data_IF_017485386703
#
_entry.id   IF_017485386703
#
_cell.length_a   1.000
_cell.length_b   1.000
_cell.length_c   1.000
_cell.angle_alpha   90.00
_cell.angle_beta   90.00
_cell.angle_gamma   90.00
#
_symmetry.space_group_name_H-M   'P 1'
#
loop_
_entity.id
_entity.type
_entity.pdbx_description
1 polymer ?
#
# COMPACT_ATOMS: atom_id res chain seq x y z
N UNK A 1 -0.31 18.01 16.06
CA UNK A 1 0.74 18.49 16.56
C UNK A 1 1.95 17.21 16.31
N UNK A 2 3.17 17.14 16.15
CA UNK A 2 4.08 16.38 16.46
C UNK A 2 3.92 16.11 18.28
N UNK A 3 4.28 14.15 18.22
CA UNK A 3 3.84 13.77 19.72
C UNK A 3 4.91 14.97 20.71
N UNK A 4 4.16 15.48 21.48
CA UNK A 4 4.89 16.36 22.07
C UNK A 4 6.33 16.04 23.26
N UNK A 5 5.78 14.71 23.35
CA UNK A 5 6.83 13.76 24.58
C UNK A 5 6.79 11.80 24.11
N UNK A 6 8.16 11.34 24.67
CA UNK A 6 8.17 9.86 25.03
C UNK A 6 6.26 9.51 25.45
N UNK A 7 6.13 8.50 24.92
CA UNK A 7 4.86 7.77 25.15
C UNK A 7 4.72 6.19 24.43
N UNK A 8 4.23 5.73 26.23
CA UNK A 8 4.43 4.55 25.62
C UNK A 8 3.02 4.42 24.96
N UNK A 9 2.61 3.93 23.68
CA UNK A 9 1.53 3.60 23.25
C UNK A 9 0.65 2.27 23.57
N UNK A 10 -0.31 2.50 24.29
CA UNK A 10 -1.15 1.12 24.47
C UNK A 10 -1.47 0.16 22.89
N UNK A 11 -1.08 -0.66 22.87
CA UNK A 11 -1.09 -1.60 21.92
C UNK A 11 -1.32 -3.23 22.47
N UNK A 12 -2.30 -4.07 21.84
CA UNK A 12 -2.54 -5.42 21.94
C UNK A 12 -0.86 -6.17 22.13
N UNK A 13 -0.30 -6.94 22.78
CA UNK A 13 0.16 -8.03 22.45
C UNK A 13 0.73 -8.51 21.19
N UNK A 14 1.35 -8.70 20.44
CA UNK A 14 1.62 -9.13 19.41
C UNK A 14 3.30 -9.48 18.81
N UNK A 15 3.49 -10.51 18.33
CA UNK A 15 4.76 -10.36 17.48
C UNK A 15 5.37 -9.80 17.45
N UNK A 16 6.06 -8.98 17.85
CA UNK A 16 6.77 -7.23 17.35
C UNK A 16 7.72 -7.88 16.23
N UNK A 17 7.68 -6.96 15.48
CA UNK A 17 8.46 -7.06 13.84
C UNK A 17 9.43 -5.44 13.97
N UNK A 18 9.90 -5.77 14.97
CA UNK A 18 11.26 -4.65 14.49
C UNK A 18 11.92 -4.11 13.61
N UNK A 19 12.51 -3.29 13.00
CA UNK A 19 13.36 -2.71 12.31
C UNK A 19 14.00 -1.47 12.89
N UNK A 20 15.02 -1.06 12.18
CA UNK A 20 15.84 0.17 12.42
C UNK A 20 15.25 1.27 10.99
N UNK A 21 15.43 2.27 11.51
CA UNK A 21 15.67 3.64 10.21
C UNK A 21 16.77 4.55 11.03
N UNK A 22 16.71 4.85 9.81
CA UNK A 22 17.64 6.56 10.47
C UNK A 22 17.31 7.49 10.44
N UNK A 23 17.76 8.61 11.54
CA UNK A 23 16.95 9.82 11.82
C UNK A 23 18.30 10.67 11.61
N UNK A 24 17.76 12.07 11.09
CA UNK A 24 18.38 13.24 10.61
C UNK A 24 18.76 13.52 12.14
N UNK A 25 19.77 14.78 11.85
CA UNK A 25 20.23 15.84 12.50
C UNK A 25 18.81 17.33 12.73
N UNK A 26 18.76 17.38 14.45
CA UNK A 26 17.72 18.38 14.95
C UNK A 26 16.29 17.56 14.59
N UNK A 27 16.25 16.81 14.22
CA UNK A 27 15.01 16.07 14.15
C UNK A 27 14.25 15.31 15.71
N UNK A 28 13.40 15.74 16.17
CA UNK A 28 12.70 15.11 17.04
C UNK A 28 11.87 13.59 17.03
N UNK A 29 12.12 12.78 17.24
CA UNK A 29 11.20 11.12 16.85
C UNK A 29 10.94 11.39 18.34
N UNK A 30 9.61 10.67 18.45
CA UNK A 30 9.51 10.32 20.56
C UNK A 30 9.11 8.70 20.11
N UNK A 31 9.50 8.56 21.50
CA UNK A 31 8.70 6.90 21.43
C UNK A 31 6.91 6.91 21.40
N UNK A 32 6.41 5.99 20.52
CA UNK A 32 5.84 6.20 20.79
C UNK A 32 4.64 6.67 19.42
N UNK A 33 5.32 7.41 18.56
CA UNK A 33 5.41 8.22 17.21
C UNK A 33 5.33 7.37 16.25
N UNK A 34 3.94 7.59 15.38
CA UNK A 34 3.88 6.85 14.07
C UNK A 34 5.15 7.60 13.48
N UNK A 35 5.69 6.86 12.36
CA UNK A 35 6.92 7.51 11.62
C UNK A 35 6.87 6.98 10.43
N UNK A 36 7.00 7.90 9.50
CA UNK A 36 7.31 8.04 7.73
C UNK A 36 8.66 7.96 7.31
N UNK A 37 8.82 7.58 5.85
CA UNK A 37 10.33 8.12 5.48
C UNK A 37 9.73 8.70 4.33
N UNK A 38 10.47 9.83 4.15
CA UNK A 38 10.98 10.85 3.22
C UNK A 38 11.23 10.10 1.89
N UNK A 39 10.51 10.09 0.92
CA UNK A 39 11.08 9.05 -0.27
C UNK A 39 12.52 9.39 -1.22
N UNK A 40 12.52 11.03 -0.69
CA UNK A 40 13.53 11.56 -2.00
C UNK A 40 15.18 11.36 -0.48
N UNK A 41 15.20 11.63 0.58
CA UNK A 41 16.23 11.13 1.46
C UNK A 41 16.40 10.48 2.31
N UNK A 42 15.45 9.35 2.49
CA UNK A 42 15.43 7.98 2.93
C UNK A 42 15.49 7.84 4.74
N UNK A 43 15.25 9.31 4.59
CA UNK A 43 15.46 9.63 6.54
C UNK A 43 13.71 9.60 7.08
N UNK A 44 13.83 8.86 8.33
CA UNK A 44 12.64 8.91 9.32
C UNK A 44 11.84 10.35 9.34
N UNK A 45 10.90 10.70 9.60
CA UNK A 45 9.75 12.00 9.76
C UNK A 45 8.76 11.58 10.73
N UNK A 46 8.25 12.45 11.31
CA UNK A 46 7.00 12.28 12.34
C UNK A 46 5.90 12.27 11.26
N UNK A 47 5.12 10.70 11.21
CA UNK A 47 4.05 10.63 10.24
C UNK A 47 3.22 11.88 10.50
N UNK A 48 2.64 12.09 9.24
CA UNK A 48 2.18 13.28 8.64
C UNK A 48 1.25 12.82 7.23
N UNK A 49 -0.13 13.25 6.56
CA UNK A 49 -0.63 13.25 5.50
C UNK A 49 0.10 14.52 4.57
N UNK A 50 1.47 13.68 4.41
CA UNK A 50 1.86 14.65 3.37
C UNK A 50 2.46 13.45 2.05
N UNK A 51 2.53 14.54 0.91
CA UNK A 51 2.97 13.71 -0.39
C UNK A 51 3.86 12.81 -0.23
N UNK A 52 4.01 12.27 -0.87
CA UNK A 52 5.04 11.12 -1.33
C UNK A 52 5.97 10.57 -0.12
N UNK A 53 5.30 10.61 1.06
CA UNK A 53 5.86 9.67 2.71
C UNK A 53 5.59 8.12 2.47
N UNK A 54 6.46 7.19 2.50
CA UNK A 54 5.92 5.60 3.21
C UNK A 54 6.06 5.86 4.61
N UNK A 55 4.89 4.82 4.95
CA UNK A 55 4.62 4.94 6.22
C UNK A 55 5.60 3.38 6.52
N UNK A 56 6.15 4.12 8.04
CA UNK A 56 6.88 2.63 8.68
C UNK A 56 5.89 2.11 9.46
N UNK A 57 5.93 2.50 10.88
CA UNK A 57 4.97 1.85 11.93
C UNK A 57 5.50 2.88 13.02
N UNK A 58 5.63 2.35 13.98
CA UNK A 58 5.42 3.02 15.48
C UNK A 58 7.17 2.85 16.12
N UNK A 59 7.43 3.68 16.96
CA UNK A 59 8.77 3.63 17.37
C UNK A 59 8.43 3.19 18.72
N UNK A 60 9.28 2.25 19.19
CA UNK A 60 8.89 1.72 20.49
C UNK A 60 9.91 1.93 21.14
N UNK A 61 11.51 1.65 20.99
CA UNK A 61 12.74 2.24 21.74
C UNK A 61 12.91 3.55 21.40
N UNK A 62 14.16 4.21 22.63
CA UNK A 62 14.43 5.54 22.04
C UNK A 62 15.32 5.40 20.98
N UNK A 63 15.62 6.91 20.87
CA UNK A 63 17.08 6.86 19.29
C UNK A 63 18.33 6.10 19.80
N UNK A 64 19.11 5.28 19.19
CA UNK A 64 20.28 5.13 19.52
C UNK A 64 21.49 5.67 18.39
N UNK A 65 22.62 5.85 18.74
CA UNK A 65 23.42 5.91 17.81
C UNK A 65 24.22 4.89 17.16
N UNK A 66 24.71 4.85 16.13
CA UNK A 66 25.41 3.55 15.35
C UNK A 66 26.72 3.47 15.92
N UNK A 67 27.64 4.74 16.46
CA UNK A 67 28.35 4.83 17.03
C UNK A 67 28.48 4.53 18.33
N UNK A 68 29.23 3.47 18.76
CA UNK A 68 28.65 3.03 20.84
C UNK A 68 29.66 4.41 21.55
N UNK A 69 30.79 4.97 20.91
CA UNK A 69 30.97 5.68 22.13
C UNK A 69 30.78 7.35 21.66
N UNK A 70 29.52 7.63 20.74
CA UNK A 70 28.96 8.16 20.96
C UNK A 70 27.38 8.09 22.31
N UNK A 71 27.40 6.93 22.52
CA UNK A 71 25.92 6.86 22.83
C UNK A 71 24.97 6.89 23.98
N UNK A 72 26.18 7.80 24.87
CA UNK A 72 25.93 7.96 26.13
C UNK A 72 24.88 9.37 26.30
N UNK A 73 25.16 10.43 25.44
CA UNK A 73 24.88 11.87 25.63
C UNK A 73 23.54 11.76 24.47
N UNK A 74 23.31 10.78 23.51
CA UNK A 74 22.56 11.24 22.18
C UNK A 74 21.15 10.14 22.33
N UNK A 75 21.42 9.18 23.23
CA UNK A 75 20.09 8.53 23.40
C UNK A 75 19.33 8.61 23.93
N UNK A 76 19.45 9.68 25.31
CA UNK A 76 18.24 10.18 25.77
C UNK A 76 17.69 11.62 25.54
N UNK A 77 18.35 12.48 24.77
CA UNK A 77 18.87 13.64 24.53
C UNK A 77 17.68 13.93 23.55
N UNK A 78 16.55 14.87 23.62
CA UNK A 78 15.64 15.61 23.70
C UNK A 78 15.46 17.04 23.17
N UNK A 79 16.76 17.43 23.82
CA UNK A 79 16.77 19.37 23.90
C UNK A 79 17.62 19.20 22.34
N UNK A 80 17.65 20.48 21.90
CA UNK A 80 17.98 21.17 20.70
C UNK A 80 19.89 21.31 20.57
N UNK A 81 20.40 20.35 21.29
CA UNK A 81 21.41 19.96 21.30
C UNK A 81 22.04 19.50 19.72
N UNK A 82 23.51 19.31 19.43
CA UNK A 82 23.84 19.18 18.24
C UNK A 82 23.24 17.72 17.78
N UNK A 83 22.45 17.03 17.25
CA UNK A 83 21.53 16.26 16.42
C UNK A 83 22.71 15.31 15.73
N UNK A 84 23.09 14.28 15.61
CA UNK A 84 23.79 13.44 14.50
C UNK A 84 23.22 13.47 13.14
N UNK A 85 24.03 13.85 11.89
CA UNK A 85 23.86 13.92 10.47
C UNK A 85 23.97 12.29 9.88
N UNK A 86 23.06 12.55 9.01
CA UNK A 86 23.10 11.03 7.81
C UNK A 86 24.11 11.46 6.79
N UNK A 87 25.20 10.43 6.83
CA UNK A 87 26.05 10.59 5.66
C UNK A 87 26.11 9.33 4.91
N UNK A 88 25.71 9.66 3.87
CA UNK A 88 25.56 8.40 2.48
C UNK A 88 24.83 7.15 2.95
N UNK A 89 25.54 6.12 3.44
CA UNK A 89 25.19 4.81 3.97
C UNK A 89 25.54 4.57 5.66
N UNK A 90 25.65 5.29 6.23
CA UNK A 90 25.61 5.28 7.74
C UNK A 90 25.27 6.27 8.60
N UNK A 91 24.00 6.49 9.14
CA UNK A 91 23.26 7.12 10.47
C UNK A 91 24.18 7.71 11.37
N UNK A 92 24.31 8.49 12.12
CA UNK A 92 24.74 8.81 13.54
C UNK A 92 23.74 8.51 14.76
N UNK A 93 22.52 8.78 14.04
CA UNK A 93 21.53 8.36 15.48
C UNK A 93 20.46 6.99 14.40
N UNK A 94 19.24 6.31 15.02
CA UNK A 94 18.68 5.64 14.23
C UNK A 94 17.21 5.44 15.37
N UNK A 95 16.31 4.86 14.75
CA UNK A 95 15.24 4.62 16.00
C UNK A 95 14.87 3.14 15.45
N UNK A 96 13.88 2.48 16.59
CA UNK A 96 13.65 0.87 16.12
C UNK A 96 12.27 1.26 16.73
N UNK A 97 11.77 0.46 15.27
CA UNK A 97 10.22 0.65 15.23
C UNK A 97 9.20 -0.74 14.94
N UNK A 98 8.11 -0.95 15.18
CA UNK A 98 7.35 -2.16 15.10
C UNK A 98 6.56 -1.37 13.67
N UNK A 99 6.54 -2.69 13.00
CA UNK A 99 5.73 -2.64 11.31
C UNK A 99 4.64 -3.42 11.93
N UNK A 100 4.22 -3.85 12.96
CA UNK A 100 3.36 -4.82 13.25
C UNK A 100 2.13 -4.72 14.59
N UNK A 101 1.04 -4.71 14.58
CA UNK A 101 0.42 -4.69 15.98
C UNK A 101 -0.92 -3.82 16.05
N UNK A 102 -1.55 -3.90 17.13
CA UNK A 102 -2.84 -2.99 17.18
C UNK A 102 -2.32 -2.11 17.97
N UNK A 103 -2.20 -0.53 17.74
CA UNK A 103 -1.40 0.55 18.50
C UNK A 103 -3.01 1.75 18.60
N UNK A 104 -2.92 2.55 20.12
CA UNK A 104 -4.38 3.41 19.90
C UNK A 104 -3.81 4.80 19.69
N UNK A 105 -4.34 5.38 18.46
CA UNK A 105 -4.32 6.84 18.24
C UNK A 105 -5.48 7.74 18.55
N UNK A 106 -4.98 8.74 18.67
CA UNK A 106 -6.17 9.83 18.79
C UNK A 106 -6.97 9.95 17.29
N UNK A 107 -8.06 10.38 17.29
CA UNK A 107 -9.03 10.31 16.17
C UNK A 107 -8.56 11.97 15.66
N UNK A 108 -8.40 12.72 14.41
CA UNK A 108 -7.82 13.92 14.15
C UNK A 108 -9.71 14.63 14.68
N UNK A 109 -9.30 15.92 14.63
CA UNK A 109 -10.75 16.24 15.12
C UNK A 109 -11.50 16.68 14.03
N UNK A 110 -10.98 16.54 12.87
CA UNK A 110 -11.57 16.80 11.51
C UNK A 110 -12.00 15.87 10.74
N UNK A 111 -12.39 14.28 11.54
CA UNK A 111 -12.87 13.12 11.23
C UNK A 111 -13.97 12.79 11.47
N UNK A 112 -14.67 12.05 10.36
CA UNK A 112 -15.97 11.18 11.34
C UNK A 112 -15.63 10.32 12.11
N UNK A 113 -17.13 9.48 12.74
CA UNK A 113 -16.74 8.38 13.39
C UNK A 113 -16.04 7.29 12.53
N UNK A 114 -15.03 6.74 13.27
CA UNK A 114 -14.30 5.37 12.37
C UNK A 114 -15.58 4.22 12.21
N UNK A 115 -15.03 3.31 10.89
CA UNK A 115 -15.67 2.07 10.98
C UNK A 115 -14.87 1.12 11.11
N UNK A 116 -15.28 0.02 12.05
CA UNK A 116 -14.43 -1.11 12.26
C UNK A 116 -13.89 -2.08 10.94
N UNK A 117 -12.78 -1.79 10.12
CA UNK A 117 -12.22 -2.43 8.66
C UNK A 117 -11.95 -1.06 7.73
N UNK A 118 -12.17 -0.27 8.54
CA UNK A 118 -12.51 1.39 7.54
C UNK A 118 -11.07 1.64 7.70
N UNK A 119 -10.18 2.37 6.60
CA UNK A 119 -8.51 2.65 6.42
C UNK A 119 -8.70 3.58 7.66
N UNK A 120 -6.96 3.66 8.17
CA UNK A 120 -6.66 5.04 9.20
C UNK A 120 -5.77 5.73 8.35
N UNK A 121 -5.52 6.92 7.86
CA UNK A 121 -5.12 7.72 7.29
C UNK A 121 -4.55 8.34 8.38
N UNK A 122 -3.12 8.70 8.44
CA UNK A 122 -2.01 9.37 8.65
C UNK A 122 -2.99 10.71 9.21
N UNK A 123 -2.85 11.76 10.05
CA UNK A 123 -3.21 13.12 10.55
C UNK A 123 -1.94 13.59 10.90
N UNK A 124 -1.23 12.85 11.73
CA UNK A 124 0.09 13.07 12.37
C UNK A 124 0.48 12.41 13.00
N UNK A 125 1.68 11.88 13.87
CA UNK A 125 2.43 11.37 14.14
C UNK A 125 1.36 10.60 15.39
N UNK A 126 0.16 11.42 16.38
CA UNK A 126 -0.45 11.01 17.28
C UNK A 126 -1.84 10.23 16.76
N UNK A 127 -2.18 11.00 15.71
CA UNK A 127 -3.20 10.95 15.09
C UNK A 127 -3.94 10.56 13.72
N UNK A 128 -4.68 9.95 13.61
CA UNK A 128 -5.08 9.49 12.47
C UNK A 128 -6.71 9.32 12.16
N UNK A 129 -6.77 10.01 11.07
CA UNK A 129 -8.34 10.18 10.22
C UNK A 129 -8.64 9.37 9.57
N UNK A 130 -10.02 9.39 9.56
CA UNK A 130 -10.70 8.67 8.43
C UNK A 130 -10.78 9.11 6.73
N UNK A 131 -10.58 10.36 6.72
CA UNK A 131 -10.05 11.23 5.58
C UNK A 131 -8.61 11.47 5.16
N UNK A 132 -7.98 11.90 4.32
CA UNK A 132 -6.98 12.24 3.82
C UNK A 132 -6.23 12.80 2.31
N UNK A 133 -5.99 13.91 2.28
CA UNK A 133 -5.34 14.84 1.16
C UNK A 133 -4.12 14.02 0.44
N UNK A 134 -3.23 13.04 1.07
CA UNK A 134 -2.41 12.50 0.40
C UNK A 134 -2.55 11.09 0.50
N UNK A 135 -3.36 10.61 1.18
CA UNK A 135 -3.37 9.13 0.85
C UNK A 135 -2.56 8.32 2.00
N UNK A 136 -1.72 9.12 3.07
CA UNK A 136 -1.01 8.45 3.55
C UNK A 136 -1.44 7.30 4.86
N UNK A 137 -1.70 6.11 4.62
CA UNK A 137 -2.04 5.01 5.42
C UNK A 137 -1.38 4.78 6.44
N UNK A 138 -1.77 4.78 7.55
CA UNK A 138 -1.87 4.25 8.89
C UNK A 138 -1.85 2.68 9.17
N UNK A 139 -2.76 2.49 8.89
CA UNK A 139 -3.31 1.16 9.12
C UNK A 139 -4.76 0.72 8.68
N UNK A 140 -5.35 -0.04 9.35
CA UNK A 140 -7.14 -0.31 9.20
C UNK A 140 -7.49 -0.05 11.07
N UNK A 141 -8.74 0.97 10.85
CA UNK A 141 -9.23 0.64 12.51
C UNK A 141 -9.72 -0.49 12.68
N UNK A 142 -9.26 -0.82 14.30
CA UNK A 142 -10.42 -2.10 14.98
C UNK A 142 -11.09 -1.79 15.66
N UNK A 143 -10.67 -0.89 16.63
CA UNK A 143 -12.00 -1.04 17.34
C UNK A 143 -11.73 0.42 18.59
N UNK A 144 -13.05 0.90 18.89
CA UNK A 144 -12.92 2.24 19.46
C UNK A 144 -11.60 2.18 21.09
N UNK A 145 -10.81 2.71 21.51
CA UNK A 145 -10.21 2.71 22.16
C UNK A 145 -10.64 4.06 23.46
N UNK A 146 -9.78 3.95 24.58
CA UNK A 146 -9.92 5.23 24.99
C UNK A 146 -9.97 6.34 25.00
N UNK A 147 -10.25 7.51 25.66
CA UNK A 147 -10.08 8.91 25.23
C UNK A 147 -10.57 9.07 24.10
N UNK A 148 -11.77 8.13 23.32
CA UNK A 148 -12.33 9.11 22.07
C UNK A 148 -11.48 8.58 21.13
N UNK A 149 -9.78 7.50 21.32
CA UNK A 149 -9.15 7.33 20.70
C UNK A 149 -9.70 5.93 19.47
N UNK A 150 -8.65 5.50 18.59
CA UNK A 150 -8.97 4.12 18.06
C UNK A 150 -7.61 3.59 18.24
N UNK A 151 -8.10 2.29 18.52
CA UNK A 151 -6.76 1.33 18.02
C UNK A 151 -6.40 1.34 16.45
N UNK A 152 -5.57 0.53 15.95
CA UNK A 152 -5.18 0.92 14.41
C UNK A 152 -4.43 -0.37 14.19
N UNK A 153 -4.66 -1.20 13.66
CA UNK A 153 -3.75 -2.39 13.05
C UNK A 153 -3.00 -1.66 12.07
N UNK A 154 -1.46 -1.66 12.57
CA UNK A 154 -0.73 -0.96 11.68
C UNK A 154 -0.14 -1.81 10.32
N UNK A 155 -0.10 -3.13 10.84
CA UNK A 155 0.09 -4.47 10.04
C UNK A 155 -0.66 -4.49 8.74
N UNK A 156 -1.89 -4.02 8.59
CA UNK A 156 -2.54 -4.32 7.54
C UNK A 156 -2.69 -2.92 6.53
N UNK A 157 -1.34 -1.96 6.85
CA UNK A 157 -1.21 -0.76 6.05
C UNK A 157 -0.72 -1.24 4.50
N UNK A 158 -1.44 -0.79 3.30
CA UNK A 158 -1.76 -0.99 2.26
C UNK A 158 -2.51 -2.36 2.02
N UNK A 159 -2.71 -2.94 2.83
CA UNK A 159 -4.35 -3.66 2.65
C UNK A 159 -5.55 -2.61 2.49
N UNK A 160 -5.69 -2.41 1.24
CA UNK A 160 -7.45 -1.69 0.84
C UNK A 160 -8.81 -2.81 1.58
N UNK A 161 -9.07 -3.12 2.88
CA UNK A 161 -9.66 -3.67 3.47
C UNK A 161 -11.29 -3.92 2.24
N UNK A 162 -11.53 -2.96 1.27
CA UNK A 162 -12.62 -3.30 0.06
C UNK A 162 -12.08 -4.70 -0.49
N UNK A 163 -10.93 -5.02 -0.03
CA UNK A 163 -10.15 -6.27 -0.42
C UNK A 163 -9.84 -7.63 0.78
N UNK A 164 -11.16 -7.68 1.79
CA UNK A 164 -11.13 -8.61 2.61
C UNK A 164 -11.16 -9.74 1.83
N UNK A 165 -10.81 -10.57 2.17
CA UNK A 165 -10.21 -12.12 2.05
C UNK A 165 -12.00 -12.83 2.18
N UNK A 166 -13.34 -12.12 1.85
CA UNK A 166 -14.44 -12.22 2.16
C UNK A 166 -15.61 -11.56 1.54
N UNK A 167 -15.06 -10.55 0.82
CA UNK A 167 -16.13 -9.42 0.12
C UNK A 167 -15.44 -9.87 -1.25
N UNK A 168 -15.45 -11.28 -1.60
CA UNK A 168 -15.27 -12.00 -2.97
C UNK A 168 -16.72 -11.49 -3.71
N UNK A 169 -16.79 -10.70 -4.45
CA UNK A 169 -17.86 -10.07 -6.24
C UNK A 169 -17.80 -11.73 -6.26
N UNK A 170 -18.86 -11.96 -6.77
CA UNK A 170 -19.66 -13.48 -7.37
C UNK A 170 -18.25 -13.52 -8.30
N UNK A 171 -17.92 -15.17 -8.02
CA UNK A 171 -17.01 -16.01 -9.02
C UNK A 171 -17.10 -15.64 -10.06
N UNK A 172 -16.22 -14.44 -10.79
CA UNK A 172 -16.87 -14.36 -12.78
C UNK A 172 -16.28 -15.50 -13.01
N UNK A 173 -16.77 -15.95 -13.86
CA UNK A 173 -16.99 -17.14 -14.93
C UNK A 173 -15.57 -16.44 -15.88
N UNK A 174 -15.17 -17.73 -16.28
CA UNK A 174 -14.42 -17.53 -17.60
C UNK A 174 -14.83 -17.39 -18.36
N UNK A 175 -14.80 -16.48 -19.84
CA UNK A 175 -15.06 -16.64 -21.11
C UNK A 175 -15.22 -17.95 -21.98
N UNK A 176 -16.15 -18.73 -22.09
CA UNK A 176 -15.89 -19.96 -22.98
C UNK A 176 -16.54 -20.10 -24.45
N UNK A 177 -17.17 -21.17 -25.00
CA UNK A 177 -17.49 -21.20 -26.58
C UNK A 177 -15.72 -21.33 -27.00
N UNK A 178 -15.79 -21.81 -28.22
CA UNK A 178 -14.93 -21.89 -29.17
C UNK A 178 -15.00 -21.11 -30.32
N UNK A 179 -14.70 -19.57 -30.82
CA UNK A 179 -14.77 -19.02 -31.34
C UNK A 179 -13.59 -18.93 -32.38
N UNK A 180 -12.28 -19.68 -32.31
CA UNK A 180 -10.67 -19.65 -32.81
C UNK A 180 -9.99 -20.20 -32.57
N UNK A 181 -8.82 -20.16 -32.77
CA UNK A 181 -7.54 -20.37 -32.67
C UNK A 181 -6.35 -19.09 -31.98
N UNK A 182 -6.19 -19.57 -30.62
CA UNK A 182 -5.52 -18.19 -30.24
C UNK A 182 -4.36 -18.38 -30.13
N UNK A 183 -3.15 -17.37 -30.87
CA UNK A 183 -1.94 -17.43 -30.91
C UNK A 183 -0.78 -16.18 -30.39
N UNK A 184 -1.48 -15.92 -29.10
CA UNK A 184 -0.91 -15.19 -28.55
C UNK A 184 -0.50 -13.67 -29.03
N UNK A 185 -0.70 -13.16 -30.05
CA UNK A 185 -1.22 -11.62 -31.06
C UNK A 185 -2.22 -11.48 -31.61
N UNK A 186 -2.74 -10.11 -31.59
CA UNK A 186 -3.76 -9.55 -32.17
C UNK A 186 -2.86 -8.90 -33.64
N UNK A 187 -3.96 -9.69 -34.53
CA UNK A 187 -3.48 -9.13 -36.27
C UNK A 187 -4.08 -8.26 -36.46
N UNK A 188 -4.04 -7.74 -37.61
CA UNK A 188 -4.82 -7.21 -38.52
C UNK A 188 -5.85 -7.74 -38.97
N UNK A 189 -7.38 -7.24 -39.06
CA UNK A 189 -8.48 -8.04 -39.69
C UNK A 189 -7.62 -7.95 -41.49
N UNK A 190 -8.08 -8.78 -42.02
CA UNK A 190 -7.99 -9.26 -43.33
C UNK A 190 -8.98 -8.37 -44.30
N UNK A 191 -8.76 -7.63 -44.99
CA UNK A 191 -9.65 -6.88 -45.65
C UNK A 191 -10.07 -8.16 -46.71
N UNK A 192 -11.14 -7.87 -47.38
CA UNK A 192 -11.53 -8.45 -48.16
C UNK A 192 -10.44 -8.31 -49.65
N UNK A 193 -10.27 -9.21 -50.47
CA UNK A 193 -9.79 -8.94 -51.88
C UNK A 193 -10.65 -7.89 -52.36
N UNK A 194 -9.90 -6.36 -52.97
CA UNK A 194 -10.07 -5.20 -53.47
C UNK A 194 -11.47 -5.16 -54.80
N UNK A 195 -11.63 -6.50 -55.34
CA UNK A 195 -13.03 -6.38 -56.58
C UNK A 195 -13.33 -7.33 -56.13
N UNK A 196 -14.49 -8.33 -55.43
CA UNK A 196 -15.24 -9.33 -55.83
C UNK A 196 -15.69 -9.28 -57.10
N UNK A 197 -16.07 -10.33 -57.81
CA UNK A 197 -16.31 -10.44 -59.23
C UNK A 197 -18.14 -10.51 -59.15
N UNK A 198 -18.74 -11.45 -58.09
CA UNK A 198 -20.00 -10.72 -57.64
C UNK A 198 -20.44 -11.35 -56.11
N UNK A 199 -21.14 -11.31 -55.50
CA UNK A 199 -21.52 -11.45 -54.13
C UNK A 199 -21.16 -12.93 -53.56
N UNK A 200 -21.31 -13.69 -54.47
CA UNK A 200 -20.64 -15.06 -53.92
C UNK A 200 -19.06 -14.87 -53.81
N UNK A 201 -18.48 -14.41 -55.01
CA UNK A 201 -16.86 -14.31 -54.19
C UNK A 201 -16.69 -13.17 -53.25
N UNK A 202 -17.59 -12.34 -53.13
CA UNK A 202 -17.38 -11.69 -51.57
C UNK A 202 -17.60 -12.30 -50.60
N UNK A 203 -19.25 -13.38 -50.68
CA UNK A 203 -19.18 -13.84 -49.79
C UNK A 203 -18.32 -15.40 -48.96
N UNK A 204 -17.50 -15.88 -49.97
CA UNK A 204 -16.41 -16.61 -49.65
C UNK A 204 -15.01 -16.30 -49.72
N UNK A 205 -14.73 -14.93 -49.85
CA UNK A 205 -14.00 -14.07 -49.04
C UNK A 205 -13.80 -13.43 -47.71
N UNK A 206 -14.82 -13.38 -47.78
CA UNK A 206 -15.35 -12.59 -45.86
C UNK A 206 -15.28 -14.34 -45.01
N UNK A 207 -15.63 -15.10 -45.40
CA UNK A 207 -15.67 -16.79 -44.95
C UNK A 207 -14.14 -16.73 -44.64
N UNK A 208 -13.25 -17.07 -45.65
CA UNK A 208 -11.72 -17.41 -45.58
C UNK A 208 -11.07 -16.81 -45.02
N UNK A 209 -11.25 -15.21 -45.07
CA UNK A 209 -9.97 -14.00 -44.75
C UNK A 209 -10.51 -13.25 -43.95
N UNK A 210 -11.57 -12.58 -43.69
CA UNK A 210 -12.05 -11.42 -42.80
C UNK A 210 -12.36 -12.46 -41.35
N UNK A 211 -13.74 -13.26 -41.48
CA UNK A 211 -13.79 -14.01 -40.39
C UNK A 211 -13.43 -14.50 -39.50
N UNK A 212 -12.38 -15.44 -39.89
CA UNK A 212 -11.00 -16.22 -39.46
C UNK A 212 -10.47 -15.02 -38.51
N UNK A 213 -9.85 -14.00 -39.47
CA UNK A 213 -8.97 -13.38 -38.69
C UNK A 213 -9.93 -12.09 -37.41
N UNK A 214 -10.96 -11.96 -37.66
CA UNK A 214 -11.77 -11.25 -36.25
C UNK A 214 -12.09 -12.95 -35.38
N UNK A 215 -12.15 -13.76 -35.51
CA UNK A 215 -12.39 -14.98 -34.54
C UNK A 215 -10.97 -15.37 -34.22
N UNK A 216 -9.96 -15.45 -34.35
CA UNK A 216 -8.69 -15.49 -33.83
C UNK A 216 -8.36 -14.67 -32.68
N UNK A 217 -8.57 -13.41 -33.21
CA UNK A 217 -8.47 -12.08 -32.47
C UNK A 217 -9.04 -12.33 -31.25
N UNK A 218 -10.56 -12.65 -31.56
CA UNK A 218 -11.63 -12.79 -30.34
C UNK A 218 -10.65 -14.11 -29.58
N UNK A 219 -10.33 -15.26 -29.56
CA UNK A 219 -10.12 -16.05 -28.89
C UNK A 219 -8.38 -16.11 -28.48
N UNK A 220 -7.79 -14.88 -28.95
CA UNK A 220 -6.86 -14.35 -28.23
C UNK A 220 -7.18 -13.22 -26.89
N UNK A 221 -8.36 -12.70 -27.23
CA UNK A 221 -8.95 -11.93 -26.01
C UNK A 221 -9.38 -12.91 -24.65
N UNK A 222 -10.36 -14.15 -24.80
CA UNK A 222 -10.51 -14.74 -24.49
C UNK A 222 -9.96 -15.57 -23.83
N UNK A 223 -8.21 -15.50 -24.23
CA UNK A 223 -7.57 -16.66 -23.54
C UNK A 223 -6.74 -15.55 -22.60
N UNK A 224 -6.26 -14.03 -22.78
CA UNK A 224 -5.66 -13.25 -22.21
C UNK A 224 -6.53 -12.61 -21.38
N UNK A 225 -8.30 -12.57 -21.24
CA UNK A 225 -8.82 -12.28 -19.68
C UNK A 225 -8.78 -13.35 -18.83
N UNK A 226 -9.18 -14.59 -19.62
CA UNK A 226 -9.38 -15.88 -18.76
C UNK A 226 -7.99 -15.78 -18.03
N UNK A 227 -6.77 -16.16 -18.47
CA UNK A 227 -5.41 -15.50 -17.69
C UNK A 227 -5.59 -14.72 -16.83
N UNK A 228 -5.73 -13.39 -16.97
CA UNK A 228 -6.26 -12.60 -15.97
C UNK A 228 -6.49 -12.74 -14.47
N UNK A 229 -7.93 -13.53 -14.94
CA UNK A 229 -8.84 -14.36 -14.12
C UNK A 229 -8.63 -15.13 -13.37
N UNK A 230 -7.53 -15.96 -13.83
CA UNK A 230 -6.98 -17.38 -13.21
C UNK A 230 -5.74 -16.63 -12.41
N UNK A 231 -5.34 -15.38 -12.62
CA UNK A 231 -3.67 -14.89 -11.67
C UNK A 231 -4.87 -14.13 -10.77
N UNK A 232 -5.87 -13.65 -10.85
CA UNK A 232 -6.44 -12.95 -9.88
C UNK A 232 -6.92 -13.63 -8.73
N UNK A 233 -7.70 -15.09 -9.19
CA UNK A 233 -7.88 -16.05 -8.15
C UNK A 233 -7.21 -16.67 -7.21
N UNK A 234 -5.55 -16.41 -8.40
CA UNK A 234 -5.00 -17.44 -7.33
C UNK A 234 -4.30 -16.37 -5.91
N UNK A 235 -3.76 -15.33 -6.86
CA UNK A 235 -4.00 -14.19 -5.41
C UNK A 235 -4.70 -13.71 -4.63
N UNK A 236 -6.08 -14.96 -4.84
CA UNK A 236 -7.22 -14.66 -3.68
C UNK A 236 -8.22 -13.04 -3.97
N UNK A 237 -7.79 -12.67 -4.91
CA UNK A 237 -7.98 -11.16 -4.98
C UNK A 237 -9.74 -11.19 -5.47
N UNK A 238 -10.08 -12.19 -5.98
CA UNK A 238 -11.68 -12.86 -6.88
C UNK A 238 -12.08 -13.57 -6.18
N UNK A 239 -13.19 -14.30 -6.01
CA UNK A 239 -13.44 -15.66 -5.87
C UNK A 239 -13.32 -16.43 -6.73
N UNK A 240 -12.95 -17.47 -6.55
CA UNK A 240 -12.87 -18.99 -6.98
C UNK A 240 -14.32 -19.62 -7.79
#
# INVERSE_FOLDING_TARGET
MALTANKIRKHKLHERAINVAPVNAGSKIYVGAYICREAATGVVIPGTDAASLVPLGVVVEPLFPSDPDLAIDAAFDNTSGADGAVTGSSAVRSVNYDQRGEYLFALDSGSDTPKVGGLAFLADDDEVSTTSTHGVIAGVFTRPGEGGGWYVDIGKRGVWVGLTTGSSSAAIADLGGSIGTANDTMTAITDPADTPADADALRDDLVTNTIPSIENNLADLQAKVNAILAALRTANIIAT
#
